data_IF_239592601418
#
_entry.id   IF_239592601418
#
_cell.length_a   1.000
_cell.length_b   1.000
_cell.length_c   1.000
_cell.angle_alpha   90.00
_cell.angle_beta   90.00
_cell.angle_gamma   90.00
#
_symmetry.space_group_name_H-M   'P 1'
#
loop_
_entity.id
_entity.type
_entity.pdbx_description
1 polymer ?
#
# COMPACT_ATOMS: atom_id res chain seq x y z
N UNK A 1 9.13 48.59 20.62
CA UNK A 1 7.52 48.10 20.92
C UNK A 1 6.79 47.86 20.06
N UNK A 2 6.88 46.35 19.83
CA UNK A 2 6.22 45.77 18.64
C UNK A 2 7.45 44.36 18.68
N UNK A 3 7.02 43.48 19.50
CA UNK A 3 7.62 42.08 18.96
C UNK A 3 7.34 41.06 20.03
N UNK A 4 6.07 40.89 19.76
CA UNK A 4 5.25 39.79 20.37
C UNK A 4 3.70 39.47 19.95
N UNK A 5 3.97 38.79 18.51
CA UNK A 5 2.77 38.24 17.79
C UNK A 5 3.56 37.16 16.87
N UNK A 6 4.14 36.36 17.55
CA UNK A 6 4.88 35.55 16.40
C UNK A 6 4.92 33.58 17.30
N UNK A 7 4.53 33.99 18.17
CA UNK A 7 4.94 32.78 19.21
C UNK A 7 3.11 31.58 18.84
N UNK A 8 1.97 31.89 18.07
CA UNK A 8 0.94 31.02 18.60
C UNK A 8 1.00 30.46 16.95
N UNK A 9 1.39 30.23 16.12
CA UNK A 9 1.38 29.51 14.39
C UNK A 9 2.16 27.89 15.40
N UNK A 10 1.12 27.07 14.85
CA UNK A 10 0.90 25.70 14.33
C UNK A 10 1.45 24.79 15.75
N UNK A 11 0.98 24.41 16.46
CA UNK A 11 0.45 23.43 17.57
C UNK A 11 -0.88 22.65 16.80
N UNK A 12 -0.15 21.70 15.35
CA UNK A 12 -0.77 21.30 15.06
C UNK A 12 -1.25 19.85 15.91
N UNK A 13 -2.51 19.34 15.85
CA UNK A 13 -2.57 18.47 16.65
C UNK A 13 -2.11 16.92 16.28
N UNK A 14 -1.05 16.25 16.89
CA UNK A 14 -0.32 15.36 16.75
C UNK A 14 -1.21 14.18 16.93
N UNK A 15 -1.26 13.76 15.85
CA UNK A 15 -1.86 12.65 15.82
C UNK A 15 -1.35 11.63 16.60
N UNK A 16 -2.54 10.70 17.37
CA UNK A 16 -2.18 9.64 18.62
C UNK A 16 -1.19 9.10 17.85
N UNK A 17 0.02 8.41 17.88
CA UNK A 17 1.07 8.20 17.22
C UNK A 17 0.89 6.55 16.90
N UNK A 18 -0.56 6.09 17.91
CA UNK A 18 -1.04 4.77 17.91
C UNK A 18 -2.02 4.52 16.51
N UNK A 19 -2.62 5.63 15.65
CA UNK A 19 -3.26 5.50 14.51
C UNK A 19 -2.47 5.85 13.89
N UNK A 20 -1.23 6.49 13.62
CA UNK A 20 -0.13 6.21 12.12
C UNK A 20 0.24 4.42 12.09
N UNK A 21 0.63 4.03 13.63
CA UNK A 21 0.85 2.83 13.59
C UNK A 21 0.15 1.40 13.11
N UNK A 22 -0.99 1.61 13.50
CA UNK A 22 -2.48 0.84 12.83
C UNK A 22 -2.22 0.80 11.72
N UNK A 23 -2.31 1.97 10.97
CA UNK A 23 -2.37 2.00 9.02
C UNK A 23 -1.13 1.57 8.34
N UNK A 24 0.16 1.70 9.32
CA UNK A 24 1.58 1.32 8.72
C UNK A 24 2.03 -0.61 9.15
N UNK A 25 1.01 -0.64 9.98
CA UNK A 25 0.49 -1.84 10.64
C UNK A 25 0.06 -2.83 9.30
N UNK A 26 -0.82 -2.57 8.91
CA UNK A 26 -2.27 -2.96 8.14
C UNK A 26 -1.54 -2.91 6.76
N UNK A 27 -1.06 -1.86 6.12
CA UNK A 27 -0.18 -1.63 4.98
C UNK A 27 0.94 -3.26 5.06
N UNK A 28 1.51 -2.64 5.85
CA UNK A 28 2.72 -3.87 6.01
C UNK A 28 2.34 -5.33 5.88
N UNK A 29 1.32 -6.13 6.80
CA UNK A 29 0.19 -7.04 6.14
C UNK A 29 -0.06 -7.26 4.98
N UNK A 30 -0.76 -6.46 4.39
CA UNK A 30 -1.57 -6.18 3.42
C UNK A 30 -0.16 -6.74 2.02
N UNK A 31 0.86 -5.67 2.12
CA UNK A 31 2.06 -5.78 1.09
C UNK A 31 2.81 -7.35 1.38
N UNK A 32 2.32 -7.71 2.36
CA UNK A 32 3.37 -9.20 2.91
C UNK A 32 2.62 -9.87 2.69
N UNK A 33 1.42 -9.78 2.59
CA UNK A 33 -0.11 -11.17 1.59
C UNK A 33 0.27 -11.34 0.60
N UNK A 34 0.16 -9.63 -0.18
CA UNK A 34 0.48 -9.88 -1.68
C UNK A 34 1.53 -10.43 -1.86
N UNK A 35 2.76 -9.90 -1.76
CA UNK A 35 4.38 -10.52 -1.90
C UNK A 35 4.05 -12.26 -1.89
N UNK A 36 3.25 -12.55 -0.58
CA UNK A 36 3.41 -14.14 -1.06
C UNK A 36 2.83 -14.90 -1.85
N UNK A 37 2.01 -14.15 -2.42
CA UNK A 37 0.75 -14.68 -3.07
C UNK A 37 1.23 -14.61 -4.68
N UNK A 38 2.60 -13.16 -5.04
CA UNK A 38 2.44 -13.02 -6.13
C UNK A 38 4.36 -13.97 -6.25
N UNK A 39 4.84 -13.96 -5.27
CA UNK A 39 5.68 -15.33 -4.68
C UNK A 39 5.54 -16.74 -5.67
N UNK A 40 3.77 -16.85 -5.09
CA UNK A 40 3.57 -18.53 -5.42
C UNK A 40 2.17 -18.57 -6.28
N UNK A 41 3.13 -17.20 -7.18
CA UNK A 41 1.71 -17.36 -8.26
C UNK A 41 2.10 -18.27 -9.66
N UNK A 42 3.18 -19.17 -9.58
CA UNK A 42 3.28 -20.01 -10.76
C UNK A 42 2.36 -21.59 -9.85
N UNK A 43 1.66 -21.29 -8.65
CA UNK A 43 0.91 -22.74 -8.24
C UNK A 43 -0.25 -22.07 -7.94
N UNK A 44 -0.65 -20.77 -7.74
CA UNK A 44 -1.83 -19.93 -6.99
C UNK A 44 -2.62 -19.67 -8.39
N UNK A 45 -1.68 -18.95 -9.31
CA UNK A 45 -2.55 -17.94 -10.33
C UNK A 45 -3.79 -18.66 -11.56
N UNK A 46 -3.56 -20.12 -11.21
CA UNK A 46 -4.30 -20.97 -12.54
C UNK A 46 -5.61 -20.72 -11.06
N UNK A 47 -5.45 -21.35 -10.11
CA UNK A 47 -6.69 -21.43 -9.32
C UNK A 47 -7.34 -20.49 -9.08
N UNK A 48 -6.96 -18.72 -8.62
CA UNK A 48 -7.36 -17.35 -8.79
C UNK A 48 -8.29 -17.31 -10.62
N UNK A 49 -7.79 -17.88 -11.32
CA UNK A 49 -8.23 -17.66 -12.10
C UNK A 49 -7.86 -15.89 -13.35
N UNK A 50 -6.63 -15.67 -12.22
CA UNK A 50 -5.63 -14.47 -13.47
C UNK A 50 -5.31 -15.12 -14.29
N UNK A 51 -4.64 -13.70 -14.89
CA UNK A 51 -4.07 -14.30 -16.87
C UNK A 51 -2.68 -14.41 -15.90
N UNK A 52 -2.12 -15.55 -16.56
CA UNK A 52 -1.01 -15.86 -16.50
C UNK A 52 0.43 -15.01 -17.69
N UNK A 53 1.21 -14.58 -16.84
CA UNK A 53 1.97 -14.17 -17.89
C UNK A 53 2.87 -15.91 -18.51
N UNK A 54 3.60 -15.63 -19.88
CA UNK A 54 4.13 -16.90 -20.34
C UNK A 54 5.54 -17.31 -19.32
N UNK A 55 5.41 -16.54 -18.57
CA UNK A 55 6.85 -16.53 -17.62
C UNK A 55 6.41 -15.99 -16.18
N UNK A 56 6.48 -16.76 -15.01
CA UNK A 56 6.78 -16.58 -13.89
C UNK A 56 7.70 -15.35 -13.21
N UNK A 57 8.16 -14.78 -14.29
CA UNK A 57 9.20 -13.84 -13.86
C UNK A 57 8.85 -12.56 -13.08
N UNK A 58 7.48 -11.89 -14.11
CA UNK A 58 6.97 -10.53 -13.48
C UNK A 58 6.20 -10.62 -11.91
N UNK A 59 5.44 -11.57 -12.45
CA UNK A 59 4.90 -12.26 -10.44
C UNK A 59 6.10 -11.83 -9.27
N UNK A 60 7.12 -13.12 -9.79
CA UNK A 60 8.46 -13.21 -8.95
C UNK A 60 8.51 -11.82 -8.23
N UNK A 61 8.93 -11.09 -9.33
CA UNK A 61 10.52 -9.95 -9.00
C UNK A 61 9.27 -9.11 -8.25
N UNK A 62 7.92 -8.56 -8.91
CA UNK A 62 6.90 -7.74 -8.02
C UNK A 62 6.29 -8.45 -6.86
N UNK A 63 6.50 -9.46 -6.36
CA UNK A 63 5.92 -10.14 -5.24
C UNK A 63 7.39 -10.29 -4.19
N UNK A 64 8.68 -10.42 -4.40
CA UNK A 64 10.22 -9.80 -3.70
C UNK A 64 9.67 -8.56 -3.59
N UNK A 65 9.36 -7.61 -4.41
CA UNK A 65 9.13 -6.12 -4.14
C UNK A 65 8.27 -5.57 -3.00
N UNK A 66 6.94 -6.54 -2.85
CA UNK A 66 6.46 -5.67 -2.27
C UNK A 66 6.16 -6.49 -0.62
N UNK A 67 6.83 -7.82 -1.08
CA UNK A 67 7.64 -8.70 0.33
C UNK A 67 8.32 -7.89 1.06
N UNK A 68 9.25 -7.18 0.50
CA UNK A 68 10.63 -6.56 0.88
C UNK A 68 9.77 -4.64 1.77
N UNK A 69 8.46 -4.35 0.80
CA UNK A 69 8.03 -3.05 1.64
C UNK A 69 7.20 -3.51 2.70
N UNK A 70 6.50 -4.70 2.64
CA UNK A 70 5.66 -5.06 3.86
C UNK A 70 6.77 -5.31 4.92
N UNK A 71 7.88 -5.68 4.89
CA UNK A 71 9.13 -5.99 6.16
C UNK A 71 9.56 -4.44 6.56
N UNK A 72 9.68 -3.60 5.41
CA UNK A 72 10.28 -2.34 5.50
C UNK A 72 8.82 -1.77 6.50
N UNK A 73 7.67 -1.62 5.67
CA UNK A 73 6.46 -1.03 7.16
C UNK A 73 6.22 -1.63 8.00
N UNK A 74 6.36 -3.17 8.22
CA UNK A 74 5.94 -3.48 9.42
C UNK A 74 7.61 -3.58 11.04
N UNK A 75 8.74 -3.43 10.25
CA UNK A 75 9.93 -2.93 10.74
C UNK A 75 9.68 -1.53 11.30
N UNK A 76 8.94 -0.70 10.43
CA UNK A 76 8.55 0.61 11.21
C UNK A 76 8.14 0.70 12.31
N UNK A 77 6.71 0.34 11.98
CA UNK A 77 6.13 -0.05 13.24
C UNK A 77 6.40 -0.63 14.11
N UNK A 78 7.44 -1.72 14.11
CA UNK A 78 7.92 -1.96 15.48
C UNK A 78 9.11 -0.96 16.16
N UNK A 79 9.77 -0.09 15.68
CA UNK A 79 11.19 0.61 15.90
C UNK A 79 10.26 1.73 16.91
N UNK A 80 9.31 1.65 16.49
CA UNK A 80 8.50 3.14 17.35
C UNK A 80 9.48 4.71 16.49
N UNK A 81 9.60 5.50 17.40
CA UNK A 81 9.69 6.95 16.89
C UNK A 81 11.22 7.06 17.28
N UNK A 82 12.15 6.28 16.68
CA UNK A 82 13.16 6.41 16.53
C UNK A 82 13.38 6.90 14.60
N UNK A 83 13.90 7.89 14.31
CA UNK A 83 14.27 8.08 12.91
C UNK A 83 13.81 7.39 12.21
N UNK A 84 12.65 7.98 11.05
CA UNK A 84 12.08 6.63 9.56
C UNK A 84 13.49 6.70 8.76
N UNK A 85 13.71 5.32 8.85
CA UNK A 85 14.84 4.65 8.23
C UNK A 85 13.84 3.83 6.90
N UNK A 86 12.66 4.13 6.75
CA UNK A 86 11.68 3.59 6.06
C UNK A 86 11.42 4.15 4.79
N UNK A 87 10.61 3.46 4.15
CA UNK A 87 9.73 4.07 3.02
C UNK A 87 8.56 5.27 3.97
N UNK A 88 8.88 5.02 4.91
CA UNK A 88 7.34 6.45 5.39
C UNK A 88 6.25 6.32 5.08
N UNK A 89 5.19 7.19 5.46
CA UNK A 89 3.78 7.30 5.24
C UNK A 89 3.56 7.77 3.60
N UNK A 90 4.22 8.02 3.24
CA UNK A 90 4.23 9.01 1.84
C UNK A 90 4.53 8.12 0.69
N UNK A 91 5.68 7.69 1.13
CA UNK A 91 6.14 6.04 0.08
C UNK A 91 4.78 4.69 -0.03
N UNK A 92 4.39 4.84 1.20
CA UNK A 92 3.01 3.92 1.17
C UNK A 92 1.87 4.38 0.40
N UNK A 93 1.46 5.61 0.56
CA UNK A 93 0.58 6.09 -0.19
C UNK A 93 0.66 6.19 -1.65
N UNK A 94 2.32 6.34 -1.84
CA UNK A 94 2.35 6.79 -3.48
C UNK A 94 2.55 5.11 -4.15
N UNK A 95 2.96 4.37 -3.39
CA UNK A 95 2.67 2.77 -3.98
C UNK A 95 1.49 2.36 -4.47
N UNK A 96 0.67 2.86 -2.86
CA UNK A 96 -0.59 2.03 -2.82
C UNK A 96 -1.39 2.84 -4.33
N UNK A 97 -1.29 4.04 -4.00
CA UNK A 97 -2.20 4.85 -5.28
C UNK A 97 -2.23 4.70 -6.83
N UNK A 98 -0.48 4.71 -7.47
CA UNK A 98 0.04 4.57 -8.25
C UNK A 98 -0.89 2.83 -8.77
N UNK A 99 -0.14 1.91 -8.28
CA UNK A 99 -1.15 0.49 -7.86
C UNK A 99 -2.26 0.08 -8.04
N UNK A 100 -2.86 1.04 -7.61
CA UNK A 100 -4.40 0.95 -7.78
C UNK A 100 -5.10 1.58 -8.74
N UNK A 101 -4.51 2.67 -9.42
CA UNK A 101 -5.12 3.47 -10.35
C UNK A 101 -4.29 2.45 -11.56
N UNK A 102 -3.49 1.94 -11.74
CA UNK A 102 -2.64 1.33 -13.08
C UNK A 102 -3.51 -0.20 -12.73
N UNK A 103 -3.85 -0.56 -11.56
CA UNK A 103 -4.93 -2.10 -12.07
C UNK A 103 -6.28 -1.72 -12.12
N UNK A 104 -6.42 -0.25 -11.57
CA UNK A 104 -8.05 -0.11 -11.97
C UNK A 104 -7.72 0.37 -13.82
N UNK A 105 -6.80 1.08 -13.98
CA UNK A 105 -6.42 1.30 -15.69
C UNK A 105 -7.51 0.06 -16.28
N UNK A 106 -5.92 -0.85 -15.86
CA UNK A 106 -6.27 -2.01 -16.87
C UNK A 106 -7.51 -2.30 -16.89
N UNK A 107 -8.36 -2.76 -15.62
CA UNK A 107 -9.59 -3.54 -15.48
C UNK A 107 -10.59 -2.94 -16.54
N UNK A 108 -10.52 -1.32 -16.47
CA UNK A 108 -11.21 -0.83 -17.33
C UNK A 108 -11.33 -0.47 -19.03
N UNK A 109 -9.99 -0.39 -19.62
CA UNK A 109 -9.39 -0.01 -20.57
C UNK A 109 -8.53 -1.26 -21.20
N UNK A 110 -8.57 -2.46 -20.11
CA UNK A 110 -7.47 -3.55 -20.94
C UNK A 110 -7.91 -4.46 -21.62
N UNK A 111 -9.59 -4.39 -21.85
CA UNK A 111 -9.91 -5.57 -22.78
C UNK A 111 -9.86 -7.22 -22.36
N UNK A 112 -9.54 -7.40 -20.65
CA UNK A 112 -8.68 -8.66 -20.48
C UNK A 112 -9.84 -9.57 -19.86
N UNK A 113 -10.15 -10.54 -21.04
CA UNK A 113 -11.08 -11.53 -20.98
C UNK A 113 -10.82 -12.80 -19.85
N UNK A 114 -11.03 -12.21 -18.64
CA UNK A 114 -10.74 -12.59 -17.56
C UNK A 114 -12.32 -13.42 -17.11
N UNK A 115 -12.24 -14.75 -15.92
CA UNK A 115 -13.24 -15.47 -15.32
C UNK A 115 -13.51 -14.55 -14.63
N UNK A 116 -14.81 -14.64 -14.13
CA UNK A 116 -15.57 -13.92 -12.70
C UNK A 116 -14.86 -13.93 -12.09
N UNK A 117 -13.97 -15.15 -11.51
CA UNK A 117 -13.06 -14.64 -9.85
C UNK A 117 -11.95 -14.02 -9.90
N UNK A 118 -11.74 -13.61 -11.49
CA UNK A 118 -10.40 -13.40 -11.52
C UNK A 118 -10.85 -11.88 -11.54
N UNK A 119 -12.01 -11.32 -12.35
CA UNK A 119 -12.56 -10.22 -12.16
C UNK A 119 -13.00 -9.79 -10.36
N UNK A 120 -13.17 -10.17 -9.63
CA UNK A 120 -13.79 -9.85 -8.21
C UNK A 120 -12.75 -9.66 -7.68
N UNK A 121 -11.49 -10.59 -8.01
CA UNK A 121 -10.20 -10.72 -7.03
C UNK A 121 -9.74 -9.40 -7.30
N UNK A 122 -9.23 -9.09 -8.77
CA UNK A 122 -8.23 -8.24 -9.05
C UNK A 122 -9.45 -6.50 -8.86
N UNK A 123 -10.80 -6.21 -8.77
CA UNK A 123 -11.56 -5.65 -8.39
C UNK A 123 -11.45 -5.08 -7.23
N UNK A 124 -11.30 -5.95 -5.95
CA UNK A 124 -10.91 -6.39 -4.96
C UNK A 124 -9.63 -5.71 -4.34
N UNK A 125 -9.23 -5.97 -5.29
CA UNK A 125 -7.27 -5.40 -4.97
C UNK A 125 -7.07 -3.98 -5.03
N UNK A 126 -8.00 -3.85 -6.76
CA UNK A 126 -7.80 -2.43 -6.60
C UNK A 126 -8.21 -1.30 -5.87
N UNK A 127 -9.48 -1.65 -5.36
CA UNK A 127 -10.76 -0.98 -4.00
C UNK A 127 -9.56 -1.23 -2.84
N UNK A 128 -8.91 -2.10 -2.51
CA UNK A 128 -8.05 -2.34 -1.51
C UNK A 128 -7.13 -1.24 -0.81
N UNK A 129 -6.18 -0.99 -2.52
CA UNK A 129 -5.26 -0.67 -2.34
C UNK A 129 -5.33 1.37 -2.64
N UNK A 130 -6.83 1.67 -3.48
CA UNK A 130 -7.16 2.77 -3.22
C UNK A 130 -7.39 3.24 -1.83
N UNK A 131 -8.32 2.33 -1.13
CA UNK A 131 -8.74 3.00 0.30
C UNK A 131 -8.06 3.39 1.28
N UNK A 132 -7.01 2.04 1.21
CA UNK A 132 -6.02 2.33 2.32
C UNK A 132 -4.99 3.74 1.95
N UNK A 133 -4.81 4.07 0.27
CA UNK A 133 -4.12 4.94 0.41
C UNK A 133 -4.86 6.33 1.11
N UNK A 134 -6.36 6.30 0.53
CA UNK A 134 -7.20 7.55 1.28
C UNK A 134 -7.10 7.82 2.40
N UNK A 135 -7.13 6.30 3.03
CA UNK A 135 -7.31 6.61 4.57
C UNK A 135 -5.96 6.86 5.27
N UNK A 136 -4.47 6.56 4.66
CA UNK A 136 -3.14 7.11 5.00
C UNK A 136 -3.28 8.39 4.58
N UNK A 137 -3.79 8.92 3.25
CA UNK A 137 -3.90 10.48 2.70
C UNK A 137 -4.70 11.37 4.16
N UNK A 138 -5.59 10.85 4.74
CA UNK A 138 -6.44 11.20 5.32
C UNK A 138 -5.84 11.50 7.11
N UNK A 139 -5.09 10.29 7.19
CA UNK A 139 -4.15 10.37 8.75
C UNK A 139 -2.96 11.42 8.28
N UNK A 140 -2.87 11.62 7.09
CA UNK A 140 -1.40 12.58 6.60
C UNK A 140 -1.94 14.28 7.07
N UNK A 141 -3.14 14.83 6.26
CA UNK A 141 -4.24 15.95 6.33
C UNK A 141 -4.50 16.16 7.50
N UNK A 142 -4.58 15.14 8.76
CA UNK A 142 -4.97 15.99 9.85
C UNK A 142 -3.62 16.28 10.48
N UNK A 143 -2.75 16.52 10.10
CA UNK A 143 -1.62 17.23 10.66
C UNK A 143 -0.87 18.70 10.24
#
# INVERSE_FOLDING_TARGET
MTTILLGTVLSSPIMPTKSRRRVLLLDGLINLLLGVALLSFGTVGDWLGIPGSDTAFYPTILGGVLFGIGIALVWECVRGDAQPLGLGLGGAIAINLCGGLVLTGWLVFGDLALPFRGQVILWGLAAILVLISLVELAVRAVR
#
